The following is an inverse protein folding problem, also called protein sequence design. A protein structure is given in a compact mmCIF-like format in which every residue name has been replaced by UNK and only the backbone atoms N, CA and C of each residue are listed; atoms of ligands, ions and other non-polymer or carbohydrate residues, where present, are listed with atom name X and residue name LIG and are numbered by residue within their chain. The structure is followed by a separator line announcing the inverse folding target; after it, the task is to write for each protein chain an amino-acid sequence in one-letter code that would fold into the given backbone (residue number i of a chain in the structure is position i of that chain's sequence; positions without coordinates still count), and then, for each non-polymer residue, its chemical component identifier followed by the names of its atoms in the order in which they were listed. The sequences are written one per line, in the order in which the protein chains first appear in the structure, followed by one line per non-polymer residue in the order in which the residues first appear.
data_IF_178320956299
#
_entry.id   IF_178320956299
#
_cell.length_a   1.000
_cell.length_b   1.000
_cell.length_c   1.000
_cell.angle_alpha   90.00
_cell.angle_beta   90.00
_cell.angle_gamma   90.00
#
_symmetry.space_group_name_H-M   'P 1'
#
loop_
_entity.id
_entity.type
_entity.pdbx_description
1 polymer ?
#
# COMPACT_ATOMS: atom_id res chain seq x y z
N UNK A 1 -7.02 -2.79 -23.25
CA UNK A 1 -5.70 -2.73 -23.22
C UNK A 1 -5.22 -4.19 -22.93
N UNK A 2 -4.05 -5.17 -23.51
CA UNK A 2 -3.59 -6.10 -23.24
C UNK A 2 -2.53 -6.64 -22.73
N UNK A 3 -2.15 -6.58 -21.58
CA UNK A 3 -0.20 -6.80 -21.26
C UNK A 3 0.23 -8.18 -20.94
N UNK A 4 1.16 -8.30 -21.14
CA UNK A 4 1.06 -9.65 -20.49
C UNK A 4 2.39 -9.64 -19.80
N UNK A 5 2.06 -10.31 -18.52
CA UNK A 5 3.14 -10.85 -17.53
C UNK A 5 3.59 -11.66 -17.24
N UNK A 6 4.95 -12.06 -16.46
CA UNK A 6 5.54 -12.83 -16.03
C UNK A 6 5.30 -13.07 -14.64
N UNK A 7 4.90 -14.49 -14.06
CA UNK A 7 4.94 -14.47 -12.90
C UNK A 7 5.48 -15.69 -12.45
N UNK A 8 5.86 -15.48 -10.87
CA UNK A 8 6.89 -16.80 -10.44
C UNK A 8 5.63 -17.88 -10.53
N UNK A 9 5.80 -19.08 -10.11
CA UNK A 9 5.53 -20.17 -10.01
C UNK A 9 4.41 -20.01 -8.66
N UNK A 10 5.06 -20.11 -7.73
CA UNK A 10 3.76 -19.41 -6.26
C UNK A 10 2.79 -18.49 -6.64
N UNK A 11 3.28 -17.27 -6.61
CA UNK A 11 2.46 -16.48 -7.03
C UNK A 11 1.19 -17.16 -8.11
N UNK A 12 1.12 -17.21 -9.24
CA UNK A 12 0.36 -17.60 -10.02
C UNK A 12 -0.34 -19.20 -9.58
N UNK A 13 0.64 -19.80 -8.47
CA UNK A 13 -0.55 -20.92 -8.32
C UNK A 13 -1.61 -19.93 -7.06
N UNK A 14 -0.96 -19.29 -6.08
CA UNK A 14 -2.02 -18.71 -5.42
C UNK A 14 -2.85 -17.95 -5.57
N UNK A 15 -2.81 -16.74 -6.87
CA UNK A 15 -4.28 -16.02 -7.48
C UNK A 15 -4.77 -17.24 -8.40
N UNK A 16 -4.39 -18.06 -8.49
CA UNK A 16 -5.49 -19.25 -9.46
C UNK A 16 -6.31 -20.13 -8.23
N UNK A 17 -5.75 -19.71 -6.96
CA UNK A 17 -6.56 -20.46 -5.93
C UNK A 17 -7.51 -19.58 -5.54
N UNK A 18 -7.65 -18.20 -5.47
CA UNK A 18 -7.90 -16.95 -5.14
C UNK A 18 -9.07 -16.76 -6.30
N UNK A 19 -9.01 -16.69 -7.62
CA UNK A 19 -9.91 -16.13 -8.59
C UNK A 19 -11.01 -17.98 -8.84
N UNK A 20 -10.68 -19.06 -8.21
CA UNK A 20 -11.34 -19.89 -7.84
C UNK A 20 -12.51 -19.78 -6.68
N UNK A 21 -11.86 -18.97 -5.58
CA UNK A 21 -12.44 -18.64 -4.39
C UNK A 21 -13.44 -17.65 -4.20
N UNK A 22 -13.40 -16.64 -5.36
CA UNK A 22 -13.88 -15.59 -5.55
C UNK A 22 -15.19 -15.80 -6.61
N UNK A 23 -14.61 -16.27 -7.34
CA UNK A 23 -15.35 -16.95 -8.96
C UNK A 23 -14.84 -15.64 -9.85
N UNK A 24 -14.12 -15.21 -10.14
CA UNK A 24 -13.03 -13.85 -10.37
C UNK A 24 -12.05 -14.36 -11.71
N UNK A 25 -11.86 -14.18 -12.26
CA UNK A 25 -11.16 -14.33 -13.35
C UNK A 25 -9.36 -13.37 -12.06
N UNK A 26 -8.37 -13.92 -12.96
CA UNK A 26 -6.68 -13.56 -12.44
C UNK A 26 -6.79 -12.70 -12.90
N UNK A 27 -7.11 -11.75 -14.24
CA UNK A 27 -6.59 -10.52 -14.91
C UNK A 27 -7.53 -9.61 -14.02
N UNK A 28 -8.63 -10.05 -13.61
CA UNK A 28 -9.67 -9.12 -12.00
C UNK A 28 -8.83 -8.58 -11.50
N UNK A 29 -8.57 -9.81 -10.59
CA UNK A 29 -8.09 -9.42 -9.53
C UNK A 29 -6.47 -8.86 -9.32
N UNK A 30 -5.73 -8.99 -10.64
CA UNK A 30 -4.47 -8.38 -11.17
C UNK A 30 -4.61 -6.99 -11.37
N UNK A 31 -5.90 -6.51 -12.15
CA UNK A 31 -6.18 -5.30 -12.42
C UNK A 31 -6.69 -4.56 -10.84
N UNK A 32 -7.08 -5.22 -10.33
CA UNK A 32 -7.58 -4.28 -8.80
C UNK A 32 -6.93 -3.86 -7.82
N UNK A 33 -5.49 -5.47 -8.08
CA UNK A 33 -4.23 -5.00 -7.26
C UNK A 33 -3.46 -3.62 -7.84
N UNK A 34 -3.11 -3.46 -9.20
CA UNK A 34 -2.76 -2.51 -9.60
C UNK A 34 -3.30 -1.43 -9.75
N UNK A 35 -4.71 -1.54 -9.38
CA UNK A 35 -5.23 0.03 -8.81
C UNK A 35 -5.31 0.60 -7.65
N UNK A 36 -5.03 -0.37 -6.67
CA UNK A 36 -5.44 -0.29 -5.29
C UNK A 36 -3.67 -0.01 -4.82
N UNK A 37 -2.82 -0.28 -5.48
CA UNK A 37 -1.11 0.31 -5.40
C UNK A 37 -1.23 1.21 -5.78
N UNK A 38 -1.97 1.77 -6.96
CA UNK A 38 -1.75 3.34 -7.56
C UNK A 38 -2.48 4.46 -6.66
N UNK A 39 -3.34 3.84 -6.07
CA UNK A 39 -4.02 4.60 -5.78
C UNK A 39 -3.69 4.71 -3.63
N UNK A 40 -2.89 3.83 -3.93
CA UNK A 40 -2.48 4.01 -2.36
C UNK A 40 -0.75 4.97 -2.50
N UNK A 41 -0.39 5.03 -3.62
CA UNK A 41 0.80 5.86 -4.19
C UNK A 41 -0.08 7.51 -4.08
N UNK A 42 -0.85 6.96 -4.43
CA UNK A 42 -1.46 8.67 -4.90
C UNK A 42 -2.01 9.24 -3.52
N UNK A 43 -2.48 8.25 -2.35
CA UNK A 43 -3.18 8.99 -1.17
C UNK A 43 -1.85 9.81 -0.28
N UNK A 44 -0.84 8.93 -0.56
CA UNK A 44 0.33 8.89 0.34
C UNK A 44 1.33 10.46 -0.18
N UNK A 45 1.16 10.57 -1.66
CA UNK A 45 1.47 11.91 -2.57
C UNK A 45 0.90 13.51 -1.98
N UNK A 46 -0.79 12.96 -2.04
CA UNK A 46 -1.50 14.06 -1.48
C UNK A 46 -1.74 14.28 0.21
N UNK A 47 -1.08 13.41 0.67
CA UNK A 47 -0.83 13.80 1.89
C UNK A 47 0.40 14.53 2.30
N UNK A 48 1.28 13.87 2.01
CA UNK A 48 2.96 14.83 1.97
C UNK A 48 2.69 16.13 1.80
N UNK A 49 1.89 16.64 0.52
CA UNK A 49 1.56 17.63 -0.23
C UNK A 49 0.71 18.35 0.54
N UNK A 50 -0.62 18.32 1.16
CA UNK A 50 -1.59 18.83 2.13
C UNK A 50 -0.59 19.40 3.00
N UNK A 51 0.91 18.55 3.83
CA UNK A 51 1.53 18.65 5.04
C UNK A 51 2.38 19.42 5.11
N UNK A 52 2.75 19.56 3.57
CA UNK A 52 4.07 20.34 3.20
C UNK A 52 4.51 21.18 3.85
N UNK A 53 3.23 22.40 4.53
CA UNK A 53 3.53 23.05 5.19
C UNK A 53 3.38 23.35 6.80
N UNK A 54 3.47 22.22 7.09
CA UNK A 54 3.48 21.68 9.02
C UNK A 54 4.89 21.90 9.06
N UNK A 55 5.48 22.58 10.50
CA UNK A 55 6.42 22.88 10.99
C UNK A 55 7.43 21.53 11.16
N UNK A 56 8.46 21.19 11.10
CA UNK A 56 9.27 20.41 11.51
C UNK A 56 9.31 20.14 13.01
N UNK A 57 8.51 18.87 13.32
CA UNK A 57 9.39 18.39 15.09
C UNK A 57 10.13 17.91 15.38
N UNK A 58 10.68 18.47 16.11
CA UNK A 58 12.48 17.94 16.55
C UNK A 58 12.16 16.22 17.17
N UNK A 59 12.70 15.57 17.03
CA UNK A 59 13.29 14.17 17.44
C UNK A 59 13.14 14.34 18.84
N UNK A 60 14.16 14.41 19.27
CA UNK A 60 14.37 14.94 20.93
C UNK A 60 12.76 15.37 21.34
N UNK A 61 12.18 16.55 20.98
CA UNK A 61 11.10 16.98 21.63
C UNK A 61 10.56 15.68 21.70
N UNK A 62 9.84 14.93 20.62
CA UNK A 62 8.84 13.81 20.75
C UNK A 62 9.32 12.86 21.52
N UNK A 63 10.35 12.44 21.48
CA UNK A 63 11.10 11.36 22.39
C UNK A 63 10.58 11.52 23.94
N UNK A 64 10.89 12.88 24.60
CA UNK A 64 10.64 13.14 25.73
C UNK A 64 9.19 13.32 25.72
N UNK A 65 8.57 13.69 24.57
CA UNK A 65 6.75 13.74 25.44
C UNK A 65 6.43 11.89 25.36
N UNK A 66 6.99 11.64 24.34
CA UNK A 66 6.13 9.73 24.62
C UNK A 66 7.05 9.05 25.74
N UNK A 67 8.13 9.44 26.41
CA UNK A 67 8.55 9.09 27.46
C UNK A 67 7.84 9.09 28.69
N UNK A 68 7.12 10.80 28.76
CA UNK A 68 6.26 11.19 30.04
C UNK A 68 4.82 10.94 29.74
N UNK A 69 4.35 10.38 28.26
CA UNK A 69 3.63 9.64 28.39
C UNK A 69 3.20 7.97 28.13
N UNK A 70 4.10 7.71 28.76
CA UNK A 70 4.21 6.36 28.80
C UNK A 70 4.34 5.01 27.95
N UNK A 71 4.76 6.02 26.54
CA UNK A 71 4.70 4.88 25.35
C UNK A 71 5.71 4.53 25.00
N UNK A 72 6.72 5.11 25.52
CA UNK A 72 8.58 4.33 25.95
C UNK A 72 9.18 4.20 26.76
#
# INVERSE_FOLDING_TARGET
MRTTINLNDKVYRALKLRAAQTDESISAIVEDAVKYQLLEDLEDIADAQSRSKEPTYAFDKLVAEFKAEGLI
#
